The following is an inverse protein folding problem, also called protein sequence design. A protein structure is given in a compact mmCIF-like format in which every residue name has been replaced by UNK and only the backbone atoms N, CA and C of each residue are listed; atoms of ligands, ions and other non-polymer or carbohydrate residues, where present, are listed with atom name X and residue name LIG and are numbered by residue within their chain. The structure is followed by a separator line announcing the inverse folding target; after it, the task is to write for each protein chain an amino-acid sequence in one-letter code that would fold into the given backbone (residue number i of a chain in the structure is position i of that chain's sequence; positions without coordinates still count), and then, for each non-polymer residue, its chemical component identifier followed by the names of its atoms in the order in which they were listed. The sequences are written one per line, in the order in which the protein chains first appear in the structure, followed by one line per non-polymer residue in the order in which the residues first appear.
data_IF_939222306657
#
_entry.id   IF_939222306657
#
_cell.length_a   1.000
_cell.length_b   1.000
_cell.length_c   1.000
_cell.angle_alpha   90.00
_cell.angle_beta   90.00
_cell.angle_gamma   90.00
#
_symmetry.space_group_name_H-M   'P 1'
#
loop_
_entity.id
_entity.type
_entity.pdbx_description
1 polymer ?
#
# COMPACT_ATOMS: atom_id res chain seq x y z
N UNK A 1 -7.39 -15.05 -14.33
CA UNK A 1 -7.22 -13.88 -13.26
C UNK A 1 -6.29 -12.90 -14.43
N UNK A 2 -6.82 -11.76 -14.50
CA UNK A 2 -6.11 -10.63 -15.93
C UNK A 2 -5.12 -10.38 -14.81
N UNK A 3 -3.93 -10.21 -15.75
CA UNK A 3 -2.72 -10.02 -15.92
C UNK A 3 -2.86 -8.21 -15.72
N UNK A 4 -1.78 -7.63 -14.62
CA UNK A 4 -1.90 -6.68 -14.31
C UNK A 4 -1.53 -5.76 -15.56
N UNK A 5 -1.61 -4.77 -15.94
CA UNK A 5 -1.50 -4.05 -16.86
C UNK A 5 -0.10 -3.21 -16.57
N UNK A 6 1.25 -3.73 -16.09
CA UNK A 6 2.38 -3.36 -16.24
C UNK A 6 2.90 -1.97 -17.02
N UNK A 7 3.01 -0.89 -16.36
CA UNK A 7 3.33 -0.01 -16.80
C UNK A 7 5.04 0.17 -17.45
N UNK A 8 5.63 0.36 -18.32
CA UNK A 8 6.98 0.52 -18.66
C UNK A 8 7.20 1.72 -17.91
N UNK A 9 8.62 1.27 -17.58
CA UNK A 9 9.12 2.11 -16.82
C UNK A 9 9.58 3.34 -16.96
N UNK A 10 10.19 3.97 -18.28
CA UNK A 10 10.58 5.62 -18.60
C UNK A 10 8.99 6.06 -19.21
N UNK A 11 7.86 5.56 -18.59
CA UNK A 11 6.33 5.65 -19.08
C UNK A 11 5.99 6.16 -17.80
N UNK A 12 5.96 5.62 -16.23
CA UNK A 12 5.59 5.78 -15.10
C UNK A 12 5.10 7.30 -15.05
N UNK A 13 6.05 8.17 -14.81
CA UNK A 13 5.58 9.66 -14.69
C UNK A 13 4.25 9.82 -15.69
N UNK A 14 4.33 9.75 -17.00
CA UNK A 14 3.51 10.09 -17.99
C UNK A 14 2.03 9.16 -17.27
N UNK A 15 1.86 8.07 -17.24
CA UNK A 15 1.26 7.60 -17.04
C UNK A 15 0.30 7.67 -15.61
N UNK A 16 1.01 8.53 -14.94
CA UNK A 16 0.34 8.78 -13.31
C UNK A 16 -0.03 10.47 -14.21
N UNK A 17 0.26 11.26 -14.67
CA UNK A 17 -0.02 12.31 -15.10
C UNK A 17 -1.46 12.47 -15.78
N UNK A 18 -1.30 11.55 -17.00
CA UNK A 18 -2.14 11.35 -18.10
C UNK A 18 -4.00 10.11 -17.27
N UNK A 19 -3.37 9.29 -17.09
CA UNK A 19 -4.46 7.95 -16.61
C UNK A 19 -4.57 8.03 -14.94
N UNK A 20 -3.98 8.59 -13.97
CA UNK A 20 -3.69 8.60 -13.12
C UNK A 20 -3.86 7.74 -11.83
N UNK A 21 -2.76 6.68 -12.23
CA UNK A 21 -2.07 5.64 -11.96
C UNK A 21 -1.21 4.96 -12.91
N UNK A 22 -0.28 4.21 -11.88
CA UNK A 22 0.18 3.23 -12.81
C UNK A 22 0.99 1.77 -11.80
N UNK A 23 1.12 0.89 -13.09
CA UNK A 23 1.40 -0.16 -12.25
C UNK A 23 2.44 -1.05 -12.52
N UNK A 24 3.86 -1.18 -11.57
CA UNK A 24 5.22 -1.68 -12.06
C UNK A 24 4.99 -2.99 -11.24
N UNK A 25 5.91 -3.32 -12.55
CA UNK A 25 6.65 -5.06 -12.43
C UNK A 25 7.44 -4.65 -10.80
N UNK A 26 7.67 -6.22 -10.62
CA UNK A 26 8.79 -6.07 -9.41
C UNK A 26 9.72 -5.78 -10.35
N UNK A 27 10.62 -5.92 -10.96
CA UNK A 27 11.66 -5.12 -11.29
C UNK A 27 11.93 -3.61 -11.61
N UNK A 28 10.58 -3.17 -12.44
CA UNK A 28 10.74 -1.90 -12.23
C UNK A 28 10.53 -1.23 -10.80
N UNK A 29 9.60 -1.46 -9.94
CA UNK A 29 9.77 -0.93 -8.74
C UNK A 29 11.29 -1.45 -8.00
N UNK A 30 12.18 -2.50 -7.88
CA UNK A 30 13.51 -2.70 -7.41
C UNK A 30 14.22 -1.54 -8.43
N UNK A 31 14.13 -1.34 -9.43
CA UNK A 31 14.94 -0.21 -10.20
C UNK A 31 14.56 1.34 -9.64
N UNK A 32 13.06 1.19 -9.78
CA UNK A 32 12.87 2.68 -9.40
C UNK A 32 13.56 2.74 -7.55
N UNK A 33 13.71 1.92 -7.03
CA UNK A 33 13.81 2.00 -5.34
C UNK A 33 15.39 1.97 -5.09
N UNK A 34 15.59 1.64 -5.87
CA UNK A 34 17.29 1.07 -6.29
C UNK A 34 17.47 -0.10 -4.71
N UNK A 35 16.63 -0.98 -5.02
CA UNK A 35 16.86 -1.85 -3.98
C UNK A 35 16.82 -2.93 -5.09
N UNK A 36 17.90 -4.34 -4.54
CA UNK A 36 17.10 -5.64 -5.54
C UNK A 36 16.61 -6.26 -5.38
N UNK A 37 15.74 -7.13 -5.75
CA UNK A 37 14.24 -8.02 -5.33
C UNK A 37 14.63 -8.72 -4.98
N UNK A 38 15.72 -9.34 -4.71
CA UNK A 38 16.09 -10.72 -3.16
C UNK A 38 15.51 -9.81 -1.94
N UNK A 39 16.31 -8.28 -1.52
CA UNK A 39 16.37 -7.43 -0.36
C UNK A 39 14.65 -7.21 -0.10
N UNK A 40 13.96 -6.69 -1.15
CA UNK A 40 13.01 -6.35 -1.21
C UNK A 40 11.91 -7.48 0.03
N UNK A 41 12.06 -8.74 -1.04
CA UNK A 41 11.66 -10.13 -0.85
C UNK A 41 12.02 -10.12 0.90
N UNK A 42 13.41 -10.20 1.12
CA UNK A 42 13.65 -10.34 2.47
C UNK A 42 12.93 -9.58 3.53
N UNK A 43 12.10 -8.52 3.05
CA UNK A 43 11.01 -7.72 4.12
C UNK A 43 9.47 -8.32 4.52
N UNK A 44 9.75 -9.42 3.46
CA UNK A 44 8.34 -10.02 3.62
C UNK A 44 8.33 -10.71 5.00
N UNK A 45 9.52 -11.02 5.67
CA UNK A 45 9.53 -11.43 6.99
C UNK A 45 8.96 -10.89 8.12
N UNK A 46 8.50 -9.44 8.00
CA UNK A 46 7.77 -8.73 8.68
C UNK A 46 6.14 -8.68 8.82
N UNK A 47 6.01 -9.56 7.50
CA UNK A 47 4.43 -9.80 7.63
C UNK A 47 3.80 -11.17 8.59
N UNK A 48 4.83 -11.86 8.75
CA UNK A 48 4.59 -13.05 9.70
C UNK A 48 3.89 -12.92 11.13
N UNK A 49 4.20 -11.43 11.71
CA UNK A 49 4.03 -11.41 13.04
C UNK A 49 3.01 -9.90 13.19
N UNK A 50 2.31 -9.71 12.41
CA UNK A 50 1.29 -8.97 12.29
C UNK A 50 0.50 -9.15 13.55
N UNK A 51 -0.22 -8.31 14.37
CA UNK A 51 -1.20 -8.81 15.35
C UNK A 51 -2.43 -7.76 14.29
N UNK A 52 -3.37 -8.76 15.32
CA UNK A 52 -4.99 -9.08 14.81
C UNK A 52 -5.39 -7.24 14.61
N UNK A 53 -5.93 -6.85 14.05
CA UNK A 53 -6.64 -5.74 13.48
C UNK A 53 -8.05 -5.30 14.63
N UNK A 54 -7.76 -4.59 16.08
CA UNK A 54 -9.08 -4.84 16.37
C UNK A 54 -10.46 -4.01 16.07
N UNK A 55 -10.05 -3.39 15.19
CA UNK A 55 -11.54 -2.47 14.56
C UNK A 55 -12.18 -2.69 13.32
N UNK A 56 -12.21 -4.16 13.44
CA UNK A 56 -13.17 -4.82 12.36
C UNK A 56 -14.85 -4.78 12.99
N UNK A 57 -15.63 -3.96 12.08
CA UNK A 57 -16.67 -4.28 12.32
C UNK A 57 -17.29 -5.09 12.43
N UNK A 58 -17.37 -6.18 11.06
CA UNK A 58 -18.02 -7.21 11.02
C UNK A 58 -17.81 -8.59 11.73
N UNK A 59 -17.15 -8.34 13.06
CA UNK A 59 -17.07 -9.21 13.30
C UNK A 59 -16.12 -10.72 13.04
N UNK A 60 -15.11 -10.12 12.01
CA UNK A 60 -13.79 -10.13 11.12
C UNK A 60 -12.45 -10.86 12.13
N UNK A 61 -12.01 -11.75 11.72
CA UNK A 61 -10.75 -12.45 12.33
C UNK A 61 -9.49 -12.24 11.22
N UNK A 62 -10.15 -11.75 10.15
CA UNK A 62 -9.39 -12.10 8.96
C UNK A 62 -8.10 -11.22 8.81
N UNK A 63 -8.03 -10.01 9.22
CA UNK A 63 -7.15 -8.71 8.71
C UNK A 63 -5.76 -8.85 10.05
N UNK A 64 -4.93 -8.74 9.50
CA UNK A 64 -3.88 -8.18 10.46
C UNK A 64 -3.14 -7.31 10.08
N UNK A 65 -2.85 -6.56 11.34
CA UNK A 65 -2.04 -5.29 10.57
C UNK A 65 -1.04 -4.21 11.70
N UNK A 66 -0.07 -3.68 11.29
CA UNK A 66 0.52 -2.59 12.07
C UNK A 66 0.47 -1.23 11.36
N UNK A 67 1.10 -0.09 11.73
CA UNK A 67 0.89 1.10 11.43
C UNK A 67 2.23 1.70 11.78
N UNK A 68 3.14 2.70 10.66
CA UNK A 68 3.81 3.97 10.71
C UNK A 68 3.13 5.05 10.14
N UNK A 69 4.05 5.85 10.86
CA UNK A 69 3.93 7.42 10.06
C UNK A 69 5.28 7.82 9.61
N UNK A 70 5.86 8.83 8.97
CA UNK A 70 6.57 8.84 8.60
C UNK A 70 6.94 10.43 7.68
N UNK A 71 8.37 11.24 8.19
CA UNK A 71 8.06 12.08 7.12
C UNK A 71 9.40 12.29 6.19
N UNK A 72 9.13 12.30 4.62
CA UNK A 72 10.10 12.24 4.05
C UNK A 72 10.33 13.84 2.95
N UNK A 73 11.26 14.03 3.57
CA UNK A 73 12.12 15.09 3.01
C UNK A 73 13.20 14.95 1.94
N UNK A 74 13.80 15.80 0.79
CA UNK A 74 14.52 14.96 -0.08
C UNK A 74 15.51 14.25 0.50
N UNK A 75 15.69 13.22 -0.10
CA UNK A 75 16.99 12.19 0.55
C UNK A 75 16.94 11.56 2.14
N UNK A 76 16.05 12.14 2.46
CA UNK A 76 15.72 11.58 4.16
C UNK A 76 14.47 11.18 4.24
N UNK A 77 14.28 10.03 5.23
CA UNK A 77 13.31 9.64 6.00
C UNK A 77 13.10 9.50 7.27
N UNK A 78 12.56 9.79 7.91
CA UNK A 78 12.25 10.07 9.28
C UNK A 78 10.71 9.26 9.60
N UNK A 79 10.82 8.74 10.97
CA UNK A 79 9.83 8.39 11.89
C UNK A 79 9.42 9.52 12.47
N UNK A 80 7.72 9.54 12.34
CA UNK A 80 7.05 10.57 12.89
C UNK A 80 6.55 9.68 14.07
N UNK A 81 6.43 10.57 15.19
CA UNK A 81 5.57 10.09 16.77
C UNK A 81 4.58 8.90 16.69
N UNK A 82 4.37 7.80 16.76
CA UNK A 82 3.39 6.94 17.03
C UNK A 82 2.09 7.53 17.43
N UNK A 83 1.04 7.84 15.89
CA UNK A 83 -0.48 8.33 16.28
C UNK A 83 -1.19 7.49 15.86
N UNK A 84 -2.07 8.16 15.57
CA UNK A 84 -3.73 6.87 15.13
C UNK A 84 -3.57 7.53 13.36
N UNK A 85 -4.13 6.46 13.09
CA UNK A 85 -4.85 6.78 11.65
C UNK A 85 -6.30 7.21 12.15
N UNK A 86 -6.44 8.39 11.00
CA UNK A 86 -7.63 8.99 11.27
C UNK A 86 -7.79 9.34 9.60
N UNK A 87 -9.44 9.22 9.38
CA UNK A 87 -10.01 9.48 7.86
C UNK A 87 -11.15 9.83 7.92
N UNK A 88 -11.47 11.20 7.47
CA UNK A 88 -13.13 11.46 7.61
C UNK A 88 -14.03 10.86 7.08
N UNK A 89 -15.39 10.77 7.76
CA UNK A 89 -16.41 10.31 7.32
C UNK A 89 -16.64 10.26 5.52
N UNK A 90 -16.09 11.58 5.21
CA UNK A 90 -16.55 11.76 3.62
C UNK A 90 -15.48 11.05 2.77
N UNK A 91 -14.84 10.11 3.28
CA UNK A 91 -13.65 9.10 2.63
C UNK A 91 -14.14 8.22 3.13
N UNK A 92 -14.66 8.12 4.24
CA UNK A 92 -14.57 6.24 4.50
C UNK A 92 -15.83 6.76 5.62
N UNK A 93 -16.85 6.37 4.61
CA UNK A 93 -18.40 6.50 5.48
C UNK A 93 -18.81 4.89 6.44
N UNK A 94 -17.75 4.59 6.35
CA UNK A 94 -17.48 3.08 7.14
C UNK A 94 -16.82 3.19 8.36
N UNK A 95 -15.78 3.73 8.78
CA UNK A 95 -14.90 3.66 9.56
C UNK A 95 -14.08 4.85 9.88
N UNK A 96 -14.62 6.40 8.89
CA UNK A 96 -14.18 7.45 9.22
C UNK A 96 -14.63 8.44 10.93
N UNK A 97 -14.09 9.07 10.66
CA UNK A 97 -15.07 10.11 11.67
C UNK A 97 -14.04 9.54 13.28
N UNK A 98 -13.28 8.47 13.37
CA UNK A 98 -12.40 7.99 14.43
C UNK A 98 -11.31 7.51 14.76
N UNK A 99 -11.11 7.80 15.53
CA UNK A 99 -9.30 7.87 15.92
C UNK A 99 -8.66 5.91 16.12
N UNK A 100 -8.33 5.66 14.80
CA UNK A 100 -8.15 4.20 14.89
C UNK A 100 -6.35 3.96 15.23
N UNK A 101 -5.83 3.38 16.48
CA UNK A 101 -4.63 3.10 17.22
C UNK A 101 -3.95 1.82 16.78
N UNK A 102 -3.27 1.60 15.91
CA UNK A 102 -2.92 0.27 15.53
C UNK A 102 -1.68 0.31 16.18
N UNK A 103 -1.09 -1.23 16.19
CA UNK A 103 0.28 -1.60 16.71
C UNK A 103 0.87 -0.58 15.84
N UNK A 104 2.51 -0.08 16.54
CA UNK A 104 3.28 0.42 15.62
C UNK A 104 3.90 -0.90 15.03
N UNK A 105 4.77 -0.27 14.07
CA UNK A 105 5.73 -1.30 12.98
C UNK A 105 6.73 -1.81 13.92
N UNK A 106 7.47 -3.23 13.81
CA UNK A 106 8.26 -3.85 14.37
C UNK A 106 9.44 -2.70 14.26
N UNK A 107 10.14 -2.94 15.69
CA UNK A 107 11.43 -1.56 15.45
C UNK A 107 12.82 -2.00 14.27
N UNK A 108 12.65 -3.49 14.34
CA UNK A 108 13.44 -3.97 13.22
C UNK A 108 13.34 -3.42 11.67
N UNK A 109 11.85 -3.65 11.42
CA UNK A 109 11.52 -2.92 9.95
C UNK A 109 11.16 -1.54 9.52
N UNK A 110 11.14 -0.68 10.74
CA UNK A 110 11.23 0.90 10.68
C UNK A 110 13.17 0.89 10.66
N UNK A 111 13.79 -0.09 11.29
CA UNK A 111 15.62 0.34 11.05
C UNK A 111 16.11 0.30 10.08
N UNK A 112 15.21 -0.46 9.23
CA UNK A 112 15.68 -1.64 8.45
C UNK A 112 16.26 -0.56 6.75
N UNK A 113 17.21 -0.22 6.21
CA UNK A 113 17.44 0.54 5.07
C UNK A 113 16.61 0.13 4.28
N UNK A 114 16.24 -0.89 3.67
CA UNK A 114 15.57 -1.39 2.21
C UNK A 114 14.02 -0.76 2.49
N UNK A 115 13.41 -1.57 4.06
CA UNK A 115 12.28 0.04 4.28
C UNK A 115 12.16 1.04 4.05
N UNK A 116 13.11 1.62 4.35
CA UNK A 116 13.49 3.58 3.58
C UNK A 116 13.99 3.82 2.73
N UNK A 117 14.90 3.05 1.52
CA UNK A 117 15.36 3.33 0.54
C UNK A 117 13.50 3.39 -0.22
N UNK A 118 12.63 2.50 -0.33
CA UNK A 118 11.82 1.79 -0.87
C UNK A 118 10.62 3.00 -0.61
N UNK A 119 10.55 3.31 0.34
CA UNK A 119 9.44 5.05 0.90
C UNK A 119 9.94 6.12 0.20
N UNK A 120 11.74 6.23 0.30
CA UNK A 120 12.09 6.96 -0.51
C UNK A 120 12.21 7.30 -1.73
N UNK A 121 12.07 6.12 -2.46
CA UNK A 121 12.30 5.87 -4.01
C UNK A 121 11.02 5.66 -4.74
N UNK A 122 10.25 5.56 -3.80
CA UNK A 122 8.50 5.99 -4.12
C UNK A 122 8.36 7.39 -4.41
N UNK A 123 8.60 8.36 -2.78
CA UNK A 123 8.40 9.34 -3.03
C UNK A 123 8.72 10.13 -4.37
N UNK A 124 10.18 9.57 -4.99
CA UNK A 124 10.68 10.68 -6.50
C UNK A 124 9.39 10.43 -7.51
N UNK A 125 8.15 9.66 -7.39
CA UNK A 125 7.52 9.68 -8.64
C UNK A 125 6.36 10.76 -8.44
N UNK A 126 6.15 11.23 -7.07
CA UNK A 126 5.80 12.60 -6.81
C UNK A 126 6.89 14.17 -6.15
N UNK A 127 7.16 14.16 -7.58
CA UNK A 127 8.18 15.65 -7.18
C UNK A 127 7.55 17.19 -6.96
N UNK A 128 5.77 17.42 -6.76
CA UNK A 128 5.34 18.08 -6.77
C UNK A 128 5.27 18.59 -5.50
N UNK A 129 5.91 17.67 -4.07
CA UNK A 129 5.88 18.21 -2.52
C UNK A 129 7.40 18.39 -2.59
N UNK A 130 7.71 19.03 -1.70
CA UNK A 130 9.26 18.84 -1.17
C UNK A 130 9.39 18.25 0.11
N UNK A 131 8.00 18.32 0.51
CA UNK A 131 7.88 17.16 1.76
C UNK A 131 6.70 16.52 1.42
N UNK A 132 6.45 14.90 1.94
CA UNK A 132 5.78 14.02 2.29
C UNK A 132 5.45 13.48 3.36
N UNK A 133 4.50 13.50 3.81
CA UNK A 133 3.16 12.94 5.23
C UNK A 133 2.87 11.56 4.96
N UNK A 134 3.82 10.72 5.14
CA UNK A 134 3.38 8.99 4.59
C UNK A 134 2.98 8.35 6.00
N UNK A 135 1.83 7.55 5.80
CA UNK A 135 1.27 6.37 6.52
C UNK A 135 1.60 4.94 6.03
N UNK A 136 1.97 4.49 6.44
CA UNK A 136 2.68 2.67 6.09
C UNK A 136 1.43 1.92 6.88
N UNK A 137 1.06 1.22 6.16
CA UNK A 137 0.00 0.40 6.28
C UNK A 137 0.66 -1.50 6.16
N UNK A 138 1.02 -2.06 6.69
CA UNK A 138 1.29 -3.48 6.16
C UNK A 138 0.43 -4.00 6.82
N UNK A 139 -0.23 -5.04 5.92
CA UNK A 139 -1.64 -6.19 5.85
C UNK A 139 -1.22 -7.75 5.57
N UNK A 140 -2.42 -8.16 6.74
CA UNK A 140 -2.31 -9.43 5.73
C UNK A 140 -3.69 -9.77 6.09
N UNK A 141 -4.25 -10.15 4.85
CA UNK A 141 -5.64 -10.97 4.99
C UNK A 141 -5.70 -12.58 5.10
N UNK A 142 -5.84 -13.50 6.09
CA UNK A 142 -5.99 -14.76 6.47
C UNK A 142 -7.21 -14.99 6.11
N UNK A 143 -7.40 -16.23 5.11
CA UNK A 143 -8.79 -16.82 4.63
C UNK A 143 -9.27 -18.23 5.63
N UNK A 144 -8.27 -18.48 6.15
CA UNK A 144 -8.51 -19.53 7.11
C UNK A 144 -10.20 -20.15 7.78
N UNK A 145 -10.27 -18.98 7.84
CA UNK A 145 -11.99 -18.78 9.04
C UNK A 145 -13.31 -18.11 8.14
N UNK A 146 -12.52 -18.25 6.70
CA UNK A 146 -13.36 -17.75 5.48
C UNK A 146 -13.56 -16.70 4.40
N UNK A 147 -14.37 -15.99 4.29
CA UNK A 147 -14.11 -14.52 3.31
C UNK A 147 -12.92 -13.58 3.91
N UNK A 148 -11.82 -13.77 3.30
CA UNK A 148 -10.95 -12.36 3.54
C UNK A 148 -11.87 -11.13 2.84
N UNK A 149 -11.94 -10.11 3.45
CA UNK A 149 -12.42 -8.72 2.54
C UNK A 149 -11.25 -7.51 3.32
N UNK A 150 -9.92 -7.43 2.16
CA UNK A 150 -9.12 -6.91 2.47
C UNK A 150 -9.84 -5.21 2.43
N UNK A 151 -11.14 -4.61 1.66
CA UNK A 151 -11.35 -3.34 1.82
C UNK A 151 -12.95 -3.52 2.02
N UNK A 152 -13.36 -3.55 2.89
CA UNK A 152 -14.94 -4.22 3.55
C UNK A 152 -15.56 -2.84 3.22
N UNK A 153 -15.07 -1.63 2.74
CA UNK A 153 -16.15 -0.67 2.10
C UNK A 153 -16.51 -0.61 0.63
N UNK A 154 -15.78 -1.55 0.01
CA UNK A 154 -15.65 -1.42 -1.44
C UNK A 154 -14.87 -0.34 -2.09
N UNK A 155 -15.32 0.17 -3.29
CA UNK A 155 -13.83 1.56 -3.60
C UNK A 155 -14.35 2.40 -3.12
N UNK A 156 -13.45 3.46 -2.33
CA UNK A 156 -13.39 4.26 -1.82
C UNK A 156 -12.22 5.06 -2.09
N UNK A 157 -11.86 6.56 -1.96
CA UNK A 157 -10.69 7.03 -2.24
C UNK A 157 -9.81 6.96 -0.56
N UNK A 158 -8.57 7.58 -0.19
CA UNK A 158 -8.05 7.33 1.26
C UNK A 158 -8.09 8.74 1.34
N UNK A 159 -8.30 9.74 1.01
CA UNK A 159 -8.23 11.01 1.42
C UNK A 159 -7.05 11.80 1.37
N UNK A 160 -5.99 10.96 0.52
CA UNK A 160 -4.60 11.78 0.78
C UNK A 160 -4.48 11.69 -1.15
N UNK A 161 -3.13 12.46 -1.34
CA UNK A 161 -2.98 12.93 -2.29
C UNK A 161 -2.43 11.53 -3.25
N UNK A 162 -1.82 10.58 -2.79
CA UNK A 162 -1.36 9.39 -3.47
C UNK A 162 -1.23 8.32 -2.66
N UNK A 163 -1.37 7.19 -2.85
CA UNK A 163 -1.95 5.68 -2.81
C UNK A 163 -0.86 4.85 -3.63
N UNK A 164 0.17 4.35 -2.71
CA UNK A 164 0.59 2.92 -3.19
C UNK A 164 0.53 1.35 -2.69
N UNK A 165 -0.14 0.55 -3.72
CA UNK A 165 -0.66 -0.45 -3.00
C UNK A 165 0.53 -1.71 -3.36
N UNK A 166 1.18 -2.33 -2.45
CA UNK A 166 2.27 -3.31 -3.17
C UNK A 166 2.24 -4.44 -3.03
N UNK A 167 1.82 -5.44 -3.60
CA UNK A 167 1.49 -7.07 -3.13
C UNK A 167 2.84 -7.26 -2.71
N UNK A 168 3.10 -7.66 -1.35
CA UNK A 168 4.29 -8.71 -0.31
C UNK A 168 4.29 -10.03 -0.70
N UNK A 169 2.88 -10.65 -1.31
CA UNK A 169 2.84 -12.26 -0.97
C UNK A 169 1.34 -12.15 -1.17
N UNK A 170 1.44 -13.60 -1.98
CA UNK A 170 0.06 -14.72 -1.78
C UNK A 170 0.02 -15.57 -1.73
N UNK A 171 -0.71 -16.53 -0.92
CA UNK A 171 -0.38 -18.28 -1.23
C UNK A 171 -1.86 -18.84 -0.64
N UNK A 172 -1.98 -19.80 -1.78
CA UNK A 172 -3.41 -20.36 -1.38
C UNK A 172 -4.87 -19.70 -2.18
N UNK A 173 -4.62 -18.33 -2.00
CA UNK A 173 -5.90 -18.01 -2.16
C UNK A 173 -6.71 -17.89 -3.83
N UNK A 174 -7.54 -17.96 -3.91
CA UNK A 174 -8.07 -17.41 -5.36
C UNK A 174 -9.02 -15.65 -5.08
N UNK A 175 -9.29 -14.90 -5.91
CA UNK A 175 -9.88 -13.60 -5.98
C UNK A 175 -8.35 -12.64 -5.75
N UNK A 176 -8.87 -10.95 -4.62
CA UNK A 176 -7.82 -10.57 -4.61
C UNK A 176 -7.55 -9.65 -6.12
N UNK A 177 -8.53 -9.44 -6.90
CA UNK A 177 -8.98 -8.71 -8.17
C UNK A 177 -8.73 -7.08 -7.47
N UNK A 178 -8.09 -6.52 -8.03
CA UNK A 178 -7.47 -5.02 -7.84
C UNK A 178 -9.05 -4.41 -9.18
N UNK A 179 -9.77 -3.30 -8.75
CA UNK A 179 -10.60 -2.68 -9.42
C UNK A 179 -10.34 -1.17 -9.32
N UNK A 180 -9.57 -0.39 -10.53
CA UNK A 180 -9.62 1.40 -10.46
C UNK A 180 -10.88 1.77 -11.29
N UNK A 181 -11.25 2.78 -10.97
CA UNK A 181 -12.37 3.35 -11.15
C UNK A 181 -11.90 5.09 -11.52
N UNK A 182 -12.24 5.40 -12.59
CA UNK A 182 -12.10 6.76 -13.04
C UNK A 182 -13.06 7.51 -12.21
N UNK A 183 -12.38 8.89 -11.54
CA UNK A 183 -13.14 9.79 -10.58
C UNK A 183 -14.30 10.42 -11.30
N UNK A 184 -14.44 10.10 -12.06
CA UNK A 184 -15.52 10.91 -13.29
C UNK A 184 -16.32 9.98 -14.29
N UNK A 185 -16.09 8.66 -14.65
CA UNK A 185 -16.17 8.14 -15.02
C UNK A 185 -16.94 6.42 -15.14
N UNK A 186 -17.57 5.96 -16.06
CA UNK A 186 -17.85 4.52 -15.62
C UNK A 186 -17.15 3.39 -16.46
N UNK A 187 -15.68 4.16 -16.90
CA UNK A 187 -14.75 3.20 -17.07
C UNK A 187 -13.79 2.75 -16.08
N UNK A 188 -13.34 0.93 -15.44
CA UNK A 188 -13.01 0.45 -14.78
C UNK A 188 -11.79 -0.35 -14.88
N UNK A 189 -10.43 -0.25 -14.69
CA UNK A 189 -9.87 -1.05 -14.87
C UNK A 189 -9.84 -2.97 -14.09
N UNK A 190 -9.70 -3.45 -14.52
CA UNK A 190 -9.65 -4.69 -13.56
C UNK A 190 -8.40 -6.10 -13.86
N UNK A 191 -7.83 -6.23 -12.95
CA UNK A 191 -6.39 -7.36 -12.84
C UNK A 191 -6.42 -7.69 -11.58
N UNK A 192 -5.39 -8.27 -11.11
CA UNK A 192 -4.86 -8.92 -10.14
C UNK A 192 -3.57 -8.95 -10.53
N UNK A 193 -2.81 -8.42 -9.13
CA UNK A 193 -1.54 -8.67 -8.83
C UNK A 193 -1.12 -10.30 -8.45
N UNK A 194 -0.11 -10.32 -9.13
CA UNK A 194 0.01 -11.85 -9.04
C UNK A 194 1.88 -11.73 -7.85
N UNK A 195 2.48 -11.30 -8.60
CA UNK A 195 3.62 -11.56 -8.43
C UNK A 195 4.70 -10.71 -7.28
N UNK A 196 4.97 -11.30 -6.22
CA UNK A 196 5.45 -10.81 -5.56
C UNK A 196 6.19 -9.07 -5.56
N UNK A 197 5.69 -8.02 -5.08
CA UNK A 197 6.61 -6.44 -5.24
C UNK A 197 6.11 -5.91 -6.66
N UNK A 198 5.20 -6.62 -7.59
CA UNK A 198 4.57 -5.83 -8.12
C UNK A 198 3.44 -4.23 -7.50
N UNK A 199 3.49 -3.48 -7.51
CA UNK A 199 3.03 -2.00 -6.73
C UNK A 199 2.09 -1.48 -7.79
N UNK A 200 1.08 -0.97 -7.15
CA UNK A 200 -0.03 -0.51 -8.13
C UNK A 200 -0.32 1.16 -7.62
N UNK A 201 0.28 2.28 -8.42
CA UNK A 201 0.50 3.51 -7.65
C UNK A 201 -0.63 4.07 -8.17
N UNK A 202 -1.97 5.28 -7.11
CA UNK A 202 -2.65 6.14 -7.87
C UNK A 202 -2.56 7.40 -7.03
#
# INVERSE_FOLDING_TARGET
MLAPPFTPFEQLQHSLQDRGYAVLSPDSLSQLVKVHLGDLQNLKSYWNNLPRDPYLKDGGRYRFRRHGSYVINPGQVELAPHRAHWQSVDYNALHGGIERWFEPLEPALQANQNWQKLMLGISYLFPDSPRWYVEAHPFRIDTSDGIGRPTPEGAHRDGVDYVVVILVDRVGVKGGETRIFEAQGSIGLRFTLQDSWTALVL
#
